data_IF_658774614459
#
_entry.id   IF_658774614459
#
_cell.length_a   1.000
_cell.length_b   1.000
_cell.length_c   1.000
_cell.angle_alpha   90.00
_cell.angle_beta   90.00
_cell.angle_gamma   90.00
#
_symmetry.space_group_name_H-M   'P 1'
#
loop_
_entity.id
_entity.type
_entity.pdbx_description
1 polymer ?
#
# COMPACT_ATOMS: atom_id res chain seq x y z
N UNK A 1 19.14 4.94 8.13
CA UNK A 1 17.65 5.17 8.52
C UNK A 1 16.70 4.24 8.85
N UNK A 2 15.39 5.23 9.67
CA UNK A 2 14.43 4.93 10.25
C UNK A 2 13.28 5.13 9.43
N UNK A 3 12.23 4.41 10.18
CA UNK A 3 10.93 4.68 9.28
C UNK A 3 9.74 5.42 10.76
N UNK A 4 10.65 5.34 11.90
CA UNK A 4 9.76 6.19 12.96
C UNK A 4 11.00 7.27 13.90
N UNK A 5 10.45 8.23 14.17
CA UNK A 5 11.23 9.40 14.30
C UNK A 5 12.01 8.48 16.06
N UNK A 6 13.70 8.86 15.30
CA UNK A 6 14.71 8.33 16.12
C UNK A 6 15.05 9.45 17.44
N UNK A 7 15.07 8.55 18.47
CA UNK A 7 15.96 9.11 19.74
C UNK A 7 17.36 8.63 19.93
N UNK A 8 17.57 7.37 19.33
CA UNK A 8 18.93 6.77 19.24
C UNK A 8 19.43 6.43 18.37
N UNK A 9 20.93 6.41 17.95
CA UNK A 9 21.66 6.14 16.97
C UNK A 9 21.36 4.68 16.14
N UNK A 10 20.71 4.12 15.46
CA UNK A 10 20.77 2.94 14.83
C UNK A 10 21.83 1.93 14.78
N UNK A 11 23.21 2.72 14.79
CA UNK A 11 24.28 2.10 14.05
C UNK A 11 25.07 1.81 15.40
N UNK A 12 25.56 2.85 16.58
CA UNK A 12 25.96 3.15 17.33
C UNK A 12 25.22 3.02 19.06
N UNK A 13 23.83 3.61 18.90
CA UNK A 13 23.14 3.37 20.28
C UNK A 13 23.25 4.89 20.74
N UNK A 14 24.26 5.81 19.84
CA UNK A 14 24.88 7.21 20.81
C UNK A 14 23.10 7.93 20.60
N UNK A 15 22.54 8.44 21.49
CA UNK A 15 21.29 9.64 21.27
C UNK A 15 21.52 10.38 20.48
N UNK A 16 21.11 10.95 19.91
CA UNK A 16 20.60 11.68 18.78
C UNK A 16 20.48 13.65 19.47
N UNK A 17 21.18 14.16 18.34
CA UNK A 17 21.06 15.80 18.59
C UNK A 17 20.30 16.22 17.50
N UNK A 18 19.56 17.49 17.85
CA UNK A 18 18.95 17.87 16.61
C UNK A 18 19.80 18.88 16.42
N UNK A 19 20.26 18.70 15.14
CA UNK A 19 20.55 20.06 14.18
C UNK A 19 19.85 20.82 12.96
N UNK A 20 20.22 22.03 12.38
CA UNK A 20 19.76 22.58 11.07
C UNK A 20 21.04 21.94 10.26
N UNK A 21 19.88 21.19 9.10
CA UNK A 21 20.66 21.52 8.39
C UNK A 21 19.65 21.50 7.04
N UNK A 22 19.62 22.14 5.81
CA UNK A 22 19.38 22.52 4.47
C UNK A 22 18.08 23.16 4.87
N UNK A 23 18.00 24.23 5.85
CA UNK A 23 17.13 24.87 6.51
C UNK A 23 15.72 23.80 7.08
N UNK A 24 16.31 22.64 7.51
CA UNK A 24 15.53 21.65 8.06
C UNK A 24 16.02 21.22 9.16
N UNK A 25 15.60 21.03 10.10
CA UNK A 25 15.44 20.29 11.67
C UNK A 25 16.19 18.58 10.62
N UNK A 26 16.87 18.17 11.38
CA UNK A 26 17.51 16.49 11.38
C UNK A 26 17.93 16.41 12.57
N UNK A 27 17.71 14.54 12.72
CA UNK A 27 18.81 14.02 13.93
C UNK A 27 19.98 13.52 13.20
N UNK A 28 21.15 13.82 14.18
CA UNK A 28 22.26 13.46 14.12
C UNK A 28 22.61 12.95 15.01
N UNK A 29 23.93 11.83 14.35
CA UNK A 29 24.56 11.44 15.76
C UNK A 29 25.97 12.10 15.69
N UNK A 30 26.46 12.45 17.48
CA UNK A 30 27.22 12.77 17.97
C UNK A 30 28.62 12.57 17.53
N UNK A 31 28.59 10.82 17.67
CA UNK A 31 29.45 9.30 17.52
C UNK A 31 29.68 9.29 16.11
N UNK A 32 28.97 8.85 15.24
CA UNK A 32 28.71 8.20 13.76
C UNK A 32 29.05 9.68 12.49
N UNK A 33 28.98 10.87 13.22
CA UNK A 33 29.33 12.08 12.60
C UNK A 33 28.13 11.94 11.33
N UNK A 34 27.12 11.15 11.00
CA UNK A 34 26.15 10.67 10.18
C UNK A 34 24.46 11.66 10.84
N UNK A 35 23.78 11.95 9.75
CA UNK A 35 22.17 12.49 9.94
C UNK A 35 21.91 11.04 9.70
N UNK A 36 20.75 10.77 10.86
CA UNK A 36 19.79 9.61 11.49
C UNK A 36 18.60 9.96 9.85
N UNK A 37 18.34 9.64 8.82
CA UNK A 37 16.53 9.84 8.39
C UNK A 37 16.09 9.23 8.62
N UNK A 38 14.98 9.93 8.75
CA UNK A 38 13.29 9.51 9.29
C UNK A 38 12.88 9.78 8.01
N UNK A 39 12.79 8.72 6.96
CA UNK A 39 11.75 8.00 5.68
C UNK A 39 10.56 7.44 5.76
N UNK A 40 10.03 8.07 5.34
CA UNK A 40 8.89 7.01 4.72
C UNK A 40 9.01 5.39 4.28
N UNK A 41 8.26 4.41 4.67
CA UNK A 41 8.66 3.21 4.28
C UNK A 41 7.39 2.86 2.84
N UNK A 42 8.19 2.31 2.04
CA UNK A 42 7.32 2.23 0.52
C UNK A 42 6.62 1.04 0.70
N UNK A 43 5.56 1.14 0.09
CA UNK A 43 4.73 0.13 -0.17
C UNK A 43 4.27 0.26 -2.13
N UNK A 44 3.57 -0.71 -2.13
CA UNK A 44 3.00 -1.35 -3.63
C UNK A 44 1.67 -1.69 -3.64
N UNK A 45 0.61 -1.54 -4.50
CA UNK A 45 -0.62 -2.28 -4.26
C UNK A 45 -1.10 -1.82 -5.44
N UNK A 46 -2.12 -2.91 -6.01
CA UNK A 46 -2.30 -3.19 -7.49
C UNK A 46 -4.40 -3.62 -7.23
N UNK A 47 -5.18 -2.45 -8.30
CA UNK A 47 -6.80 -2.59 -8.11
C UNK A 47 -6.62 -3.28 -9.30
N UNK A 48 -7.04 -4.92 -9.61
CA UNK A 48 -7.82 -5.78 -10.76
C UNK A 48 -9.08 -5.29 -10.78
N UNK A 49 -9.33 -5.10 -11.95
CA UNK A 49 -10.72 -4.58 -12.81
C UNK A 49 -11.34 -5.22 -13.50
N UNK A 50 -12.64 -6.26 -12.81
CA UNK A 50 -13.49 -6.57 -13.97
C UNK A 50 -14.21 -5.84 -14.49
N UNK A 51 -14.06 -5.81 -15.68
CA UNK A 51 -14.68 -5.00 -16.74
C UNK A 51 -15.79 -5.83 -17.87
N UNK A 52 -15.64 -6.91 -17.70
CA UNK A 52 -16.83 -8.19 -18.32
C UNK A 52 -18.28 -7.44 -17.85
N UNK A 53 -18.28 -7.06 -16.49
CA UNK A 53 -19.51 -6.71 -16.12
C UNK A 53 -19.82 -4.83 -16.60
N UNK A 54 -21.10 -4.71 -16.84
CA UNK A 54 -21.77 -3.36 -17.18
C UNK A 54 -21.21 -1.92 -16.47
N UNK A 55 -20.59 -2.75 -15.19
CA UNK A 55 -20.23 -1.68 -14.13
C UNK A 55 -18.97 -2.52 -13.38
N UNK A 56 -17.76 -1.45 -13.82
CA UNK A 56 -16.26 -2.54 -13.47
C UNK A 56 -16.32 -2.48 -11.94
N UNK A 57 -15.95 -3.86 -11.71
CA UNK A 57 -15.30 -3.61 -10.16
C UNK A 57 -14.16 -4.38 -10.02
N UNK A 58 -13.77 -3.70 -8.58
CA UNK A 58 -12.78 -3.82 -8.28
C UNK A 58 -12.21 -4.83 -7.41
N UNK A 59 -10.92 -6.01 -7.33
CA UNK A 59 -10.70 -7.14 -6.54
C UNK A 59 -10.44 -6.16 -5.22
N UNK A 60 -10.50 -6.28 -4.27
CA UNK A 60 -10.69 -5.94 -2.76
C UNK A 60 -10.27 -7.07 -1.82
N UNK A 61 -9.79 -6.59 -0.58
CA UNK A 61 -9.62 -7.59 0.62
C UNK A 61 -10.36 -6.93 2.34
N UNK A 62 -10.66 -7.53 2.96
CA UNK A 62 -11.19 -7.27 4.30
C UNK A 62 -9.82 -7.83 5.06
N UNK A 63 -9.42 -6.26 5.77
CA UNK A 63 -8.40 -6.75 6.61
C UNK A 63 -8.31 -7.70 7.73
N UNK A 64 -7.50 -8.74 8.20
CA UNK A 64 -7.53 -9.71 9.32
C UNK A 64 -6.57 -8.81 10.05
N UNK A 65 -5.52 -8.31 10.22
CA UNK A 65 -4.82 -8.02 10.83
C UNK A 65 -4.91 -5.67 11.26
N UNK A 66 -4.62 -5.70 12.17
CA UNK A 66 -4.26 -3.65 13.07
C UNK A 66 -3.27 -3.39 11.91
N UNK A 67 -3.26 -2.76 11.64
CA UNK A 67 -4.72 -1.28 11.83
C UNK A 67 -6.16 -1.54 10.87
N UNK A 68 -7.10 -1.41 11.51
CA UNK A 68 -8.14 -1.12 10.08
C UNK A 68 -8.81 -2.40 9.58
N UNK A 69 -8.88 -3.47 11.39
CA UNK A 69 -9.33 -4.97 11.18
C UNK A 69 -10.96 -4.40 10.78
N UNK A 70 -11.33 -5.46 9.95
CA UNK A 70 -12.79 -5.03 9.04
C UNK A 70 -12.77 -4.14 8.18
N UNK A 71 -12.27 -3.49 7.44
CA UNK A 71 -12.20 -2.49 6.60
C UNK A 71 -11.52 -3.04 5.21
N UNK A 72 -12.40 -2.78 4.59
CA UNK A 72 -11.88 -2.90 3.12
C UNK A 72 -10.72 -2.11 2.21
N UNK A 73 -10.43 -2.73 1.37
CA UNK A 73 -8.86 -2.42 1.38
C UNK A 73 -9.06 -2.77 -0.51
N UNK A 74 -7.98 -1.75 -1.62
CA UNK A 74 -7.16 -2.54 -2.25
C UNK A 74 -5.72 -3.31 -1.69
N UNK A 75 -5.92 -4.40 -1.93
CA UNK A 75 -4.67 -5.33 -1.96
C UNK A 75 -2.79 -4.64 -1.92
N UNK A 76 -2.28 -4.99 -1.28
CA UNK A 76 -0.95 -4.44 -1.08
C UNK A 76 -0.21 -4.17 0.32
N UNK A 77 0.80 -4.12 0.68
CA UNK A 77 1.66 -3.99 1.64
C UNK A 77 3.14 -3.13 1.03
N UNK A 78 4.54 -3.87 1.69
CA UNK A 78 5.25 -3.15 2.10
C UNK A 78 6.56 -3.97 0.39
N UNK A 79 7.02 -2.78 -0.07
CA UNK A 79 8.22 -3.21 -0.59
C UNK A 79 9.34 -4.05 -0.42
N UNK A 80 9.65 -5.16 -0.29
CA UNK A 80 10.53 -5.95 0.31
C UNK A 80 12.20 -5.74 -0.38
N UNK A 81 13.24 -5.71 0.21
CA UNK A 81 14.40 -5.76 0.06
C UNK A 81 14.86 -6.62 -1.61
N UNK A 82 15.14 -5.75 -2.49
CA UNK A 82 15.72 -6.06 -3.68
C UNK A 82 14.53 -6.69 -4.87
N UNK A 83 13.19 -6.11 -4.68
CA UNK A 83 11.52 -6.07 -5.40
C UNK A 83 11.87 -4.72 -5.87
N UNK A 84 11.46 -4.61 -7.09
CA UNK A 84 10.60 -3.29 -7.89
C UNK A 84 9.24 -3.44 -7.80
N UNK A 85 8.62 -1.87 -7.45
CA UNK A 85 7.21 -1.87 -7.30
C UNK A 85 6.28 -2.44 -7.77
N UNK A 86 6.30 -3.09 -8.56
CA UNK A 86 5.17 -3.69 -9.03
C UNK A 86 5.60 -4.89 -9.05
N UNK A 87 6.55 -5.79 -8.77
CA UNK A 87 6.90 -7.11 -8.29
C UNK A 87 6.16 -7.09 -6.89
N UNK A 88 6.64 -6.57 -6.07
CA UNK A 88 5.92 -6.12 -4.55
C UNK A 88 4.59 -6.56 -4.84
N UNK A 89 3.66 -5.24 -5.86
CA UNK A 89 2.21 -5.40 -5.64
C UNK A 89 1.88 -6.56 -6.25
N UNK A 90 2.14 -7.17 -7.03
CA UNK A 90 2.08 -8.48 -7.61
C UNK A 90 1.83 -9.55 -6.90
N UNK A 91 3.20 -9.59 -5.66
CA UNK A 91 3.24 -10.32 -4.88
C UNK A 91 1.38 -10.17 -3.57
N UNK A 92 1.93 -8.92 -2.95
CA UNK A 92 0.75 -8.75 -2.13
C UNK A 92 -0.16 -9.72 -2.64
N UNK A 93 -0.94 -8.99 -4.31
CA UNK A 93 -2.25 -9.85 -4.37
C UNK A 93 -2.09 -11.22 -4.60
N UNK A 94 -1.25 -11.45 -4.84
CA UNK A 94 -0.84 -13.00 -4.73
C UNK A 94 -1.17 -13.70 -3.25
N UNK A 95 -0.29 -13.54 -2.50
CA UNK A 95 -0.53 -13.56 -0.95
C UNK A 95 -2.34 -13.64 -0.39
N UNK A 96 -2.95 -11.57 -0.83
CA UNK A 96 -3.70 -11.56 0.21
C UNK A 96 -5.06 -11.91 -0.88
N UNK A 97 -5.06 -12.54 -1.67
CA UNK A 97 -5.97 -13.36 -2.85
C UNK A 97 -5.90 -14.00 -3.82
N UNK A 98 -5.06 -14.97 -4.03
CA UNK A 98 -4.44 -15.77 -4.72
C UNK A 98 -4.48 -15.45 -5.99
N UNK A 99 -5.15 -14.56 -6.53
CA UNK A 99 -4.77 -13.67 -7.47
C UNK A 99 -3.42 -13.82 -8.42
N UNK A 100 -2.87 -14.04 -9.37
CA UNK A 100 -2.05 -13.60 -9.98
C UNK A 100 -1.28 -12.83 -11.30
N UNK A 101 -0.78 -11.71 -11.54
CA UNK A 101 -0.48 -10.97 -12.33
C UNK A 101 0.85 -10.99 -12.97
N UNK A 102 1.16 -10.51 -14.17
CA UNK A 102 2.57 -10.52 -14.80
C UNK A 102 2.58 -8.79 -14.07
N UNK A 103 3.57 -8.48 -13.16
CA UNK A 103 4.37 -7.83 -12.94
C UNK A 103 4.37 -6.71 -13.93
N UNK A 104 4.94 -7.09 -14.83
CA UNK A 104 5.31 -6.53 -15.99
C UNK A 104 3.81 -5.61 -17.12
N UNK A 105 2.76 -5.96 -17.02
CA UNK A 105 1.27 -5.69 -17.35
C UNK A 105 0.69 -4.64 -16.59
N UNK A 106 1.34 -4.18 -14.77
CA UNK A 106 0.67 -3.04 -14.18
C UNK A 106 1.06 -1.28 -14.62
N UNK A 107 0.38 -1.39 -14.89
CA UNK A 107 -0.13 0.19 -15.49
C UNK A 107 0.27 0.84 -13.77
N UNK A 108 0.39 2.12 -13.76
CA UNK A 108 0.85 3.39 -12.83
C UNK A 108 -0.61 4.05 -12.97
N UNK A 109 -1.14 3.97 -11.82
CA UNK A 109 -2.82 4.51 -11.25
C UNK A 109 -2.43 5.71 -10.62
N UNK A 110 -1.52 5.89 -9.38
CA UNK A 110 -1.32 6.62 -8.95
C UNK A 110 0.11 6.00 -7.79
N UNK A 111 0.71 7.50 -7.10
CA UNK A 111 1.51 7.38 -5.85
C UNK A 111 0.99 8.55 -4.56
N UNK A 112 1.07 7.91 -3.87
CA UNK A 112 -0.21 9.01 -2.35
C UNK A 112 0.76 8.63 -0.91
N UNK A 113 0.88 9.55 -0.54
CA UNK A 113 1.15 9.44 0.98
C UNK A 113 0.14 9.35 1.85
N UNK A 114 0.16 8.17 2.84
CA UNK A 114 -0.67 7.58 3.58
C UNK A 114 -0.58 8.69 4.38
N UNK A 115 -1.82 9.30 5.94
CA UNK A 115 -1.44 9.75 7.05
C UNK A 115 -0.68 9.32 7.99
N UNK A 116 0.37 10.29 8.80
CA UNK A 116 1.06 9.49 9.30
C UNK A 116 0.40 8.96 10.44
N UNK A 117 0.92 7.47 10.98
CA UNK A 117 0.29 6.92 12.15
C UNK A 117 1.68 6.64 13.37
N UNK A 118 1.31 7.17 14.64
CA UNK A 118 2.25 7.04 15.29
C UNK A 118 3.85 7.26 15.37
N UNK A 119 3.55 8.59 14.19
CA UNK A 119 5.29 8.89 13.34
C UNK A 119 5.91 8.05 12.32
N UNK A 120 5.24 7.18 11.76
CA UNK A 120 5.54 6.28 10.69
C UNK A 120 4.66 6.91 9.49
N UNK A 121 5.53 7.49 8.18
CA UNK A 121 5.42 7.84 7.37
C UNK A 121 4.94 6.18 6.57
N UNK A 122 4.24 6.39 5.04
CA UNK A 122 4.18 5.79 4.26
C UNK A 122 4.06 6.27 2.85
N UNK A 123 4.47 5.50 2.10
CA UNK A 123 4.02 5.97 0.36
C UNK A 123 3.87 4.94 -0.43
N UNK A 124 2.79 4.60 -1.02
CA UNK A 124 2.30 3.67 -1.96
C UNK A 124 2.37 3.98 -3.54
N UNK A 125 2.68 3.51 -4.07
CA UNK A 125 2.86 3.46 -5.92
C UNK A 125 1.66 2.19 -6.03
N UNK A 126 0.24 2.80 -6.32
CA UNK A 126 -0.65 2.21 -7.07
C UNK A 126 -1.06 1.81 -7.94
N UNK A 127 -0.65 0.89 -8.40
CA UNK A 127 -1.26 -0.20 -9.92
C UNK A 127 -2.42 -0.25 -10.29
N UNK A 128 -3.15 -0.70 -11.25
CA UNK A 128 -4.32 -1.22 -11.91
C UNK A 128 -3.92 -2.10 -12.98
N UNK A 129 -4.60 -3.42 -12.91
CA UNK A 129 -4.53 -4.29 -14.12
C UNK A 129 -5.98 -5.28 -14.32
N UNK A 130 -6.41 -5.43 -15.39
CA UNK A 130 -7.47 -5.82 -16.08
C UNK A 130 -7.41 -7.10 -15.33
N UNK A 131 -9.01 -7.73 -15.09
CA UNK A 131 -8.92 -9.28 -14.65
C UNK A 131 -8.77 -10.21 -15.80
N UNK A 132 -9.06 -9.76 -16.70
CA UNK A 132 -8.32 -10.34 -18.15
C UNK A 132 -7.02 -10.95 -18.28
N UNK A 133 -6.16 -10.07 -17.86
CA UNK A 133 -4.64 -10.51 -17.60
C UNK A 133 -4.43 -11.23 -16.28
N UNK A 134 -5.06 -11.51 -15.54
CA UNK A 134 -5.30 -12.16 -14.38
C UNK A 134 -5.47 -13.68 -14.11
N UNK A 135 -4.89 -14.62 -13.52
CA UNK A 135 -4.86 -16.00 -13.30
C UNK A 135 -5.38 -16.44 -11.57
N UNK A 136 -6.33 -16.98 -11.71
CA UNK A 136 -6.85 -17.42 -10.55
C UNK A 136 -8.17 -17.22 -10.10
N UNK A 137 -8.49 -17.67 -8.67
CA UNK A 137 -9.90 -17.14 -8.42
C UNK A 137 -9.81 -16.50 -6.61
N UNK A 138 -10.18 -15.45 -6.59
CA UNK A 138 -10.33 -15.05 -5.54
C UNK A 138 -10.72 -15.27 -4.33
N UNK A 139 -9.78 -15.16 -3.56
CA UNK A 139 -9.91 -16.11 -2.12
C UNK A 139 -9.20 -15.49 -1.01
N UNK A 140 -9.82 -15.34 0.19
CA UNK A 140 -8.59 -14.31 1.46
C UNK A 140 -7.74 -15.43 1.48
N UNK A 141 -6.51 -14.72 1.44
CA UNK A 141 -4.81 -15.33 1.92
C UNK A 141 -4.58 -14.23 2.94
N UNK A 142 -3.27 -14.88 3.17
CA UNK A 142 -2.27 -14.06 3.96
C UNK A 142 -2.82 -13.90 5.62
N UNK A 143 -2.84 -12.13 5.49
CA UNK A 143 -3.69 -11.25 6.20
C UNK A 143 -5.26 -10.89 6.27
N UNK A 144 -5.71 -11.56 4.89
CA UNK A 144 -7.17 -11.14 4.80
C UNK A 144 -8.26 -12.05 5.28
N UNK A 145 -9.47 -11.43 5.36
CA UNK A 145 -10.73 -12.24 5.64
C UNK A 145 -11.62 -12.50 4.97
N UNK A 146 -11.15 -11.63 4.13
CA UNK A 146 -12.09 -11.97 2.52
C UNK A 146 -11.72 -10.97 1.58
N UNK A 147 -12.21 -11.53 0.36
CA UNK A 147 -11.99 -11.12 -0.71
C UNK A 147 -12.83 -11.14 -2.06
N UNK A 148 -12.86 -9.99 -3.21
CA UNK A 148 -14.31 -10.45 -3.55
C UNK A 148 -14.56 -8.60 -4.59
N UNK A 149 -15.07 -8.67 -5.49
CA UNK A 149 -15.09 -8.04 -6.53
C UNK A 149 -16.20 -7.02 -5.66
N UNK A 150 -15.76 -5.62 -5.84
CA UNK A 150 -17.11 -4.76 -5.41
C UNK A 150 -17.37 -3.59 -6.51
N UNK A 151 -18.55 -3.38 -7.28
CA UNK A 151 -18.63 -2.03 -7.82
C UNK A 151 -18.28 -0.85 -6.41
N UNK A 152 -18.73 0.23 -6.94
CA UNK A 152 -18.06 1.73 -5.96
C UNK A 152 -20.00 1.55 -5.28
N UNK A 153 -20.92 1.44 -6.46
CA UNK A 153 -22.52 1.22 -6.21
C UNK A 153 -22.88 0.19 -5.34
N UNK A 154 -22.12 -1.33 -5.56
CA UNK A 154 -22.38 -1.89 -4.29
C UNK A 154 -22.25 -2.03 -2.82
N UNK A 155 -20.69 -1.18 -2.96
CA UNK A 155 -19.95 -0.72 -1.67
C UNK A 155 -20.71 0.63 -1.08
N UNK A 156 -21.06 0.77 -2.02
CA UNK A 156 -21.88 2.36 -0.98
C UNK A 156 -23.29 2.00 -0.61
N UNK A 157 -24.14 0.47 -0.90
CA UNK A 157 -25.10 0.12 -0.58
C UNK A 157 -24.99 -0.91 0.46
N UNK A 158 -23.66 -1.18 0.79
CA UNK A 158 -23.42 -1.99 1.96
C UNK A 158 -23.57 -1.33 3.19
N UNK A 159 -22.95 -2.08 4.29
CA UNK A 159 -22.73 -1.51 5.59
C UNK A 159 -21.36 -1.95 6.12
N UNK A 160 -20.79 -2.23 5.07
CA UNK A 160 -18.70 -2.07 5.18
C UNK A 160 -18.34 -1.10 5.49
N UNK A 161 -16.80 -0.91 5.45
CA UNK A 161 -16.38 0.21 5.85
C UNK A 161 -14.59 0.38 5.34
N UNK A 162 -14.51 1.23 4.22
CA UNK A 162 -13.41 1.08 3.30
C UNK A 162 -12.63 2.11 3.57
N UNK A 163 -11.58 1.50 3.69
CA UNK A 163 -10.19 2.43 4.09
C UNK A 163 -10.38 3.65 3.36
N UNK A 164 -10.19 4.53 3.97
CA UNK A 164 -10.42 5.91 3.68
C UNK A 164 -9.56 6.41 2.77
N UNK A 165 -8.35 5.88 2.91
CA UNK A 165 -7.10 6.09 2.29
C UNK A 165 -6.77 5.63 0.65
N UNK A 166 -7.63 4.66 0.54
CA UNK A 166 -7.43 3.68 -0.91
C UNK A 166 -8.98 3.59 -1.73
N UNK A 167 -10.01 4.70 -0.83
CA UNK A 167 -11.26 4.52 -0.72
C UNK A 167 -11.25 5.95 -2.48
N UNK A 168 -10.85 6.69 -2.51
CA UNK A 168 -10.47 7.54 -3.57
C UNK A 168 -9.60 6.73 -4.91
N UNK A 169 -8.90 5.74 -4.97
CA UNK A 169 -7.85 4.93 -5.59
C UNK A 169 -8.71 3.23 -6.17
N UNK A 170 -9.99 3.16 -5.03
CA UNK A 170 -10.71 2.13 -5.43
C UNK A 170 -11.76 2.90 -6.21
N UNK A 171 -12.60 4.26 -6.32
CA UNK A 171 -12.88 4.75 -7.27
C UNK A 171 -12.80 5.48 -8.48
N UNK A 172 -11.07 5.65 -8.20
CA UNK A 172 -10.72 6.14 -9.50
C UNK A 172 -10.04 4.54 -11.05
N UNK A 173 -9.61 3.72 -9.91
CA UNK A 173 -9.58 2.12 -10.63
C UNK A 173 -11.18 1.31 -11.70
N UNK A 174 -11.73 2.02 -10.75
CA UNK A 174 -13.44 1.83 -11.10
C UNK A 174 -13.46 2.51 -12.26
N UNK A 175 -13.27 3.83 -12.13
CA UNK A 175 -13.80 5.05 -13.24
C UNK A 175 -12.98 5.01 -14.45
N UNK A 176 -11.94 3.78 -14.75
CA UNK A 176 -10.86 4.03 -16.04
C UNK A 176 -11.41 3.59 -17.02
N UNK A 177 -12.36 3.94 -17.21
CA UNK A 177 -13.41 3.83 -19.18
C UNK A 177 -12.30 3.82 -19.92
N UNK A 178 -12.02 2.82 -20.41
CA UNK A 178 -11.51 2.25 -21.77
C UNK A 178 -9.83 2.79 -22.16
#
# INVERSE_FOLDING_TARGET
MVSRPPTFCPDCGSRLESIVADDRERMRCPRCEAIVWHNPVPCAGVAVVDRSRPDPAVLCVERGIPPGVGEWTIPGGHIETGEEPPEAAARELEEETGVAVDPSDLEILAASAMPPRAGKHVVTVHYVADWEDADGEPVAGSDATDARFWTPADFDASDETFRPVHYERFREAAALLE
#
